data_IF_819458132821
#
_entry.id   IF_819458132821
#
_cell.length_a   1.000
_cell.length_b   1.000
_cell.length_c   1.000
_cell.angle_alpha   90.00
_cell.angle_beta   90.00
_cell.angle_gamma   90.00
#
_symmetry.space_group_name_H-M   'P 1'
#
loop_
_entity.id
_entity.type
_entity.pdbx_description
1 polymer ?
#
# COMPACT_ATOMS: atom_id res chain seq x y z
N UNK A 1 13.91 -11.85 -8.62
CA UNK A 1 14.40 -12.97 -8.03
C UNK A 1 14.40 -11.83 -6.26
N UNK A 2 14.04 -12.26 -5.03
CA UNK A 2 14.19 -11.72 -3.88
C UNK A 2 15.03 -11.17 -3.65
N UNK A 3 15.36 -9.77 -3.27
CA UNK A 3 16.37 -8.91 -3.15
C UNK A 3 16.30 -8.49 -1.57
N UNK A 4 17.09 -9.03 -0.55
CA UNK A 4 16.93 -9.10 1.14
C UNK A 4 18.01 -7.62 1.48
N UNK A 5 18.64 -7.21 0.49
CA UNK A 5 19.56 -5.81 0.65
C UNK A 5 18.45 -4.69 0.38
N UNK A 6 17.58 -4.78 -0.21
CA UNK A 6 16.48 -3.66 -0.42
C UNK A 6 15.62 -3.50 1.32
N UNK A 7 15.62 -4.48 1.64
CA UNK A 7 14.99 -4.53 3.24
C UNK A 7 15.99 -3.93 3.65
N UNK A 8 17.36 -4.35 3.88
CA UNK A 8 18.27 -3.38 4.63
C UNK A 8 18.44 -1.97 4.42
N UNK A 9 18.27 -1.36 2.81
CA UNK A 9 17.97 -0.07 2.83
C UNK A 9 17.28 0.42 2.84
N UNK A 10 16.00 0.38 2.80
CA UNK A 10 14.30 0.51 3.80
C UNK A 10 14.79 0.57 5.66
N UNK A 11 14.87 -0.30 6.08
CA UNK A 11 15.45 -0.42 7.29
C UNK A 11 16.14 0.58 7.90
N UNK A 12 17.37 1.09 6.71
CA UNK A 12 18.57 2.09 7.52
C UNK A 12 17.72 3.46 7.07
N UNK A 13 17.26 3.68 5.77
CA UNK A 13 16.18 4.87 5.55
C UNK A 13 14.94 5.55 6.51
N UNK A 14 14.71 4.56 7.06
CA UNK A 14 13.53 4.83 8.13
C UNK A 14 14.00 4.96 9.21
N UNK A 15 15.45 4.65 9.55
CA UNK A 15 15.85 5.17 11.19
C UNK A 15 15.85 4.43 12.31
N UNK A 16 14.40 3.18 12.42
CA UNK A 16 14.20 3.02 13.43
C UNK A 16 15.15 1.65 14.15
N UNK A 17 14.70 1.40 15.35
CA UNK A 17 15.35 0.91 16.30
C UNK A 17 15.58 -1.29 15.80
N UNK A 18 16.77 -1.43 15.60
CA UNK A 18 16.44 -3.21 15.16
C UNK A 18 15.58 -3.88 15.52
N UNK A 19 15.27 -3.67 16.78
CA UNK A 19 14.40 -4.68 18.16
C UNK A 19 12.82 -4.05 17.44
N UNK A 20 12.60 -3.26 17.73
CA UNK A 20 11.07 -2.27 17.00
C UNK A 20 10.63 -3.06 15.75
N UNK A 21 11.55 -3.23 14.74
CA UNK A 21 11.55 -3.49 13.60
C UNK A 21 11.43 -5.12 13.51
N UNK A 22 12.56 -6.21 13.79
CA UNK A 22 12.23 -7.88 13.78
C UNK A 22 10.92 -7.93 14.92
N UNK A 23 10.55 -7.13 15.79
CA UNK A 23 9.23 -7.63 16.49
C UNK A 23 8.21 -7.61 15.60
N UNK A 24 8.05 -6.26 14.58
CA UNK A 24 6.97 -5.90 13.64
C UNK A 24 7.01 -7.15 12.85
N UNK A 25 8.06 -7.84 11.99
CA UNK A 25 8.26 -8.72 11.37
C UNK A 25 8.10 -10.43 11.50
N UNK A 26 8.98 -10.86 12.94
CA UNK A 26 8.72 -11.80 13.10
C UNK A 26 8.14 -12.23 14.59
N UNK A 27 7.83 -11.00 15.29
CA UNK A 27 6.97 -11.25 17.02
C UNK A 27 7.95 -11.09 17.76
N UNK A 28 7.99 -10.79 18.89
CA UNK A 28 8.33 -10.36 20.23
C UNK A 28 9.45 -11.77 20.83
N UNK A 29 9.66 -13.09 20.28
CA UNK A 29 9.90 -13.63 21.15
C UNK A 29 10.99 -14.07 20.00
N UNK A 30 11.07 -13.39 18.66
CA UNK A 30 12.42 -13.59 17.66
C UNK A 30 13.54 -13.21 18.62
N UNK A 31 14.91 -13.81 18.25
CA UNK A 31 16.11 -13.62 18.16
C UNK A 31 16.78 -13.18 16.86
N UNK A 32 16.27 -13.16 15.58
CA UNK A 32 16.78 -12.37 14.46
C UNK A 32 17.54 -11.02 14.44
N UNK A 33 18.22 -10.47 13.85
CA UNK A 33 18.63 -9.27 13.52
C UNK A 33 18.38 -8.93 12.48
N UNK A 34 18.29 -7.63 11.98
CA UNK A 34 18.36 -7.08 10.70
C UNK A 34 18.98 -7.68 9.78
N UNK A 35 19.91 -8.09 10.07
CA UNK A 35 21.41 -8.90 9.01
C UNK A 35 20.87 -10.20 8.12
N UNK A 36 19.62 -10.97 8.92
CA UNK A 36 18.63 -11.55 8.81
C UNK A 36 18.77 -11.48 6.94
N UNK A 37 18.15 -10.28 6.49
CA UNK A 37 18.02 -10.71 5.48
C UNK A 37 18.95 -9.88 4.36
N UNK A 38 20.37 -9.61 4.79
CA UNK A 38 21.53 -9.62 4.16
C UNK A 38 21.78 -10.68 3.15
N UNK A 39 21.86 -10.67 1.84
CA UNK A 39 22.01 -11.53 0.88
C UNK A 39 20.81 -12.92 0.78
N UNK A 40 19.53 -12.29 1.48
CA UNK A 40 18.48 -13.01 1.15
C UNK A 40 18.32 -13.20 -0.59
N UNK A 41 17.85 -14.04 -1.26
CA UNK A 41 17.40 -14.78 -2.32
C UNK A 41 15.68 -15.23 -2.36
N UNK A 42 15.71 -15.67 -1.11
CA UNK A 42 14.02 -16.14 -1.11
C UNK A 42 13.14 -15.82 0.46
N UNK A 43 12.43 -15.40 0.35
CA UNK A 43 11.41 -15.09 1.35
C UNK A 43 10.37 -15.81 1.20
N UNK A 44 9.41 -16.17 2.89
CA UNK A 44 7.93 -16.76 2.61
C UNK A 44 7.22 -15.57 2.29
N UNK A 45 5.79 -15.98 1.99
CA UNK A 45 4.72 -15.13 1.81
C UNK A 45 4.30 -14.12 2.89
N UNK A 46 4.59 -14.68 4.50
CA UNK A 46 3.89 -13.89 5.53
C UNK A 46 4.57 -12.99 5.85
N UNK A 47 6.28 -13.24 6.12
CA UNK A 47 7.08 -12.25 6.31
C UNK A 47 7.34 -11.06 5.12
N UNK A 48 7.27 -11.82 4.01
CA UNK A 48 6.77 -10.24 2.35
C UNK A 48 5.69 -9.65 3.11
N UNK A 49 4.57 -9.62 3.37
CA UNK A 49 3.34 -9.48 3.19
C UNK A 49 4.21 -8.37 4.57
N UNK A 50 4.40 -8.95 5.78
CA UNK A 50 4.56 -8.14 6.89
C UNK A 50 5.60 -7.09 6.73
N UNK A 51 6.77 -6.98 5.84
CA UNK A 51 7.96 -6.02 5.20
C UNK A 51 6.44 -5.59 4.41
N UNK A 52 6.09 -5.65 3.35
CA UNK A 52 4.99 -4.68 3.13
C UNK A 52 3.99 -3.76 3.48
N UNK A 53 3.67 -4.53 4.56
CA UNK A 53 2.66 -3.78 5.60
C UNK A 53 3.27 -2.50 6.18
N UNK A 54 4.80 -3.06 7.02
CA UNK A 54 5.65 -2.21 7.85
C UNK A 54 6.18 -1.28 6.96
N UNK A 55 6.67 -1.58 6.48
CA UNK A 55 7.60 0.26 5.29
C UNK A 55 6.36 0.66 4.31
N UNK A 56 5.14 0.24 4.30
CA UNK A 56 4.29 1.23 3.05
C UNK A 56 4.24 0.52 1.76
N UNK A 57 4.77 -0.19 1.50
CA UNK A 57 5.21 -0.46 -0.12
C UNK A 57 4.68 -1.77 -0.48
N UNK A 58 4.36 -1.81 -1.73
CA UNK A 58 4.56 -3.11 -2.77
C UNK A 58 5.21 -4.34 -2.27
N UNK A 59 4.44 -5.11 -2.57
CA UNK A 59 5.52 -6.30 -2.01
C UNK A 59 6.71 -6.65 -3.27
N UNK A 60 6.69 -6.21 -4.14
CA UNK A 60 7.44 -6.18 -5.88
C UNK A 60 8.45 -5.70 -5.11
N UNK A 61 7.99 -4.54 -4.14
CA UNK A 61 9.37 -3.51 -4.19
C UNK A 61 10.66 -4.09 -3.66
N UNK A 62 10.66 -5.74 -3.20
CA UNK A 62 11.72 -6.16 -2.73
C UNK A 62 12.00 -7.06 -3.63
N UNK A 63 11.64 -6.90 -4.53
CA UNK A 63 12.35 -8.15 -6.03
C UNK A 63 13.50 -7.21 -7.09
N UNK A 64 14.16 -7.78 -7.10
CA UNK A 64 15.22 -7.22 -8.23
C UNK A 64 14.91 -6.40 -8.91
N UNK A 65 13.92 -6.57 -9.77
CA UNK A 65 13.72 -5.62 -10.80
C UNK A 65 12.66 -5.23 -10.22
N UNK A 66 12.50 -5.06 -9.89
CA UNK A 66 11.69 -3.37 -9.03
C UNK A 66 12.93 -2.66 -8.74
N UNK A 67 12.86 -0.83 -9.01
CA UNK A 67 13.71 0.03 -8.74
C UNK A 67 13.45 0.46 -7.20
N UNK A 68 14.50 0.52 -6.45
CA UNK A 68 14.66 0.60 -5.14
C UNK A 68 13.25 1.76 -4.65
N UNK A 69 12.69 1.04 -3.55
CA UNK A 69 11.89 2.09 -2.59
C UNK A 69 12.26 3.11 -2.38
N UNK A 70 12.17 4.39 -2.45
CA UNK A 70 13.06 5.56 -2.10
C UNK A 70 12.71 6.12 -0.63
N UNK A 71 11.91 5.13 0.37
CA UNK A 71 11.47 6.02 1.62
C UNK A 71 10.48 6.84 1.03
N UNK A 72 9.63 7.30 0.49
CA UNK A 72 8.56 8.00 0.18
C UNK A 72 6.79 7.28 0.07
N UNK A 73 6.21 7.78 0.77
CA UNK A 73 4.68 7.35 0.78
C UNK A 73 4.01 6.82 0.03
N UNK A 74 4.11 5.75 -0.32
CA UNK A 74 3.22 4.70 -1.21
C UNK A 74 1.19 4.53 -1.24
N UNK A 75 0.97 5.98 -2.11
CA UNK A 75 -0.65 5.65 -1.94
C UNK A 75 -0.88 4.49 -2.42
N UNK A 76 -1.38 3.34 -1.84
CA UNK A 76 -1.65 2.28 -2.47
C UNK A 76 -3.46 2.51 -2.18
N UNK A 77 -4.14 2.30 -3.08
CA UNK A 77 -5.64 2.36 -3.68
C UNK A 77 -6.05 0.32 -3.90
N UNK A 78 -7.40 0.62 -2.95
CA UNK A 78 -7.67 -1.22 -2.93
C UNK A 78 -7.96 -2.05 -4.75
N UNK A 79 -7.04 -0.93 -6.26
CA UNK A 79 -7.45 -1.63 -7.48
C UNK A 79 -6.15 -1.16 -7.63
N UNK A 80 -5.30 -1.92 -7.46
CA UNK A 80 -3.85 -2.46 -7.87
C UNK A 80 -2.52 -1.46 -8.49
N UNK A 81 -3.12 -0.74 -8.12
CA UNK A 81 -1.81 0.62 -8.51
C UNK A 81 -1.31 0.99 -7.56
N UNK A 82 -0.18 0.85 -7.46
CA UNK A 82 1.29 1.60 -5.94
C UNK A 82 1.92 2.47 -6.97
N UNK A 83 1.84 3.42 -6.70
CA UNK A 83 2.48 4.71 -6.76
C UNK A 83 3.42 5.57 -5.94
N UNK A 84 4.64 5.13 -6.53
CA UNK A 84 5.88 5.46 -5.43
C UNK A 84 6.01 7.50 -6.17
N UNK A 85 6.67 8.19 -4.88
CA UNK A 85 6.30 9.88 -4.93
C UNK A 85 7.70 9.93 -5.66
N UNK A 86 8.86 9.43 -6.26
CA UNK A 86 10.10 9.66 -6.63
C UNK A 86 10.02 9.81 -8.26
N UNK A 87 8.47 9.68 -8.76
CA UNK A 87 8.50 10.04 -10.07
C UNK A 87 8.86 11.63 -10.66
N UNK A 88 8.95 11.43 -11.74
CA UNK A 88 9.26 12.86 -12.28
C UNK A 88 7.93 13.84 -12.24
N UNK A 89 8.04 15.28 -11.62
CA UNK A 89 6.23 15.76 -12.14
C UNK A 89 5.61 15.48 -12.45
N UNK A 90 5.75 15.45 -13.67
CA UNK A 90 4.89 15.27 -15.09
C UNK A 90 4.11 14.17 -14.61
N UNK A 91 4.58 12.77 -14.63
CA UNK A 91 3.67 11.36 -13.99
C UNK A 91 3.31 12.03 -12.87
N UNK A 92 3.76 12.69 -11.45
CA UNK A 92 2.63 12.97 -10.26
C UNK A 92 1.04 13.80 -10.74
N UNK A 93 1.97 14.93 -11.40
CA UNK A 93 0.34 15.87 -12.18
C UNK A 93 -0.77 14.51 -12.69
N UNK A 94 -0.49 13.91 -13.83
CA UNK A 94 -0.82 12.77 -14.36
C UNK A 94 -1.84 12.09 -13.54
N UNK A 95 -1.05 11.72 -12.24
CA UNK A 95 -1.58 10.60 -11.17
C UNK A 95 -2.82 11.05 -10.54
N UNK A 96 -2.55 12.67 -10.28
CA UNK A 96 -3.36 13.57 -9.18
C UNK A 96 -4.59 13.85 -9.49
N UNK A 97 -4.33 14.26 -11.35
CA UNK A 97 -5.70 14.01 -12.47
C UNK A 97 -5.95 12.56 -12.57
N UNK A 98 -5.44 11.62 -12.49
CA UNK A 98 -6.68 10.31 -12.71
C UNK A 98 -7.30 10.06 -11.52
N UNK A 99 -6.55 10.31 -10.43
CA UNK A 99 -6.71 10.12 -9.21
C UNK A 99 -8.49 11.26 -9.03
N UNK A 100 -8.19 12.19 -9.20
CA UNK A 100 -9.41 13.12 -9.44
C UNK A 100 -10.86 12.70 -10.10
N UNK A 101 -10.23 12.07 -11.08
CA UNK A 101 -11.46 11.65 -12.22
C UNK A 101 -12.00 10.55 -11.20
N UNK A 102 -10.94 9.70 -10.89
CA UNK A 102 -11.77 8.41 -9.79
C UNK A 102 -12.99 8.47 -9.06
N UNK A 103 -11.79 10.02 -8.17
CA UNK A 103 -12.84 10.33 -6.68
C UNK A 103 -14.16 11.20 -7.42
N UNK A 104 -14.19 11.87 -8.49
CA UNK A 104 -15.59 12.44 -9.28
C UNK A 104 -16.37 11.27 -9.45
N UNK A 105 -16.01 10.11 -10.13
CA UNK A 105 -17.20 9.11 -10.65
C UNK A 105 -17.38 8.64 -9.86
N UNK A 106 -17.13 8.22 -8.60
CA UNK A 106 -17.52 7.98 -7.34
C UNK A 106 -18.24 8.87 -6.87
N UNK A 107 -18.39 9.73 -6.13
CA UNK A 107 -19.46 10.94 -6.29
C UNK A 107 -20.42 10.90 -6.82
N UNK A 108 -19.99 11.06 -8.54
CA UNK A 108 -21.54 10.73 -9.06
C UNK A 108 -22.62 9.16 -8.91
N UNK A 109 -21.78 8.26 -8.28
CA UNK A 109 -22.40 7.29 -8.29
C UNK A 109 -22.75 7.24 -6.99
N UNK A 110 -22.41 7.62 -5.88
CA UNK A 110 -22.96 8.37 -4.46
C UNK A 110 -24.29 8.75 -4.24
N UNK A 111 -24.38 10.14 -5.28
CA UNK A 111 -25.61 11.12 -5.24
C UNK A 111 -26.62 10.29 -6.29
N UNK A 112 -26.03 9.27 -7.36
CA UNK A 112 -27.32 8.50 -7.79
C UNK A 112 -27.84 7.27 -7.04
N UNK A 113 -26.90 6.59 -5.86
CA UNK A 113 -27.77 5.42 -5.14
C UNK A 113 -28.50 6.27 -4.08
N UNK A 114 -27.86 7.52 -3.65
CA UNK A 114 -28.94 8.52 -2.93
C UNK A 114 -30.15 8.48 -3.49
N UNK A 115 -30.05 9.26 -4.71
CA UNK A 115 -31.41 9.38 -5.04
C UNK A 115 -32.22 7.88 -5.21
N UNK A 116 -31.80 7.08 -6.06
CA UNK A 116 -32.76 5.71 -5.88
C UNK A 116 -33.50 5.12 -4.39
N UNK A 117 -32.22 5.57 -3.34
CA UNK A 117 -32.91 5.36 -1.73
C UNK A 117 -34.01 5.76 -1.54
N UNK A 118 -33.90 7.62 -1.51
CA UNK A 118 -34.66 8.13 -1.48
C UNK A 118 -36.65 7.81 -2.68
N UNK A 119 -36.11 7.27 -3.74
CA UNK A 119 -37.34 7.05 -4.37
C UNK A 119 -37.93 5.61 -4.10
N UNK A 120 -36.95 5.30 -3.48
CA UNK A 120 -37.43 3.24 -2.53
C UNK A 120 -38.41 3.85 -0.94
N UNK A 121 -37.92 4.77 -0.56
CA UNK A 121 -38.80 5.11 0.48
C UNK A 121 -39.90 5.58 0.62
N UNK A 122 -39.99 6.31 -0.32
CA UNK A 122 -40.85 6.74 -1.12
C UNK A 122 -41.96 6.37 -1.82
N UNK A 123 -41.67 5.26 -2.70
CA UNK A 123 -42.33 3.99 -3.15
C UNK A 123 -43.10 3.07 -1.81
N UNK A 124 -41.94 2.61 -1.15
CA UNK A 124 -42.66 2.05 -0.01
C UNK A 124 -43.36 2.89 0.82
N UNK A 125 -43.35 3.89 1.49
CA UNK A 125 -44.72 4.84 2.19
C UNK A 125 -45.84 4.61 1.47
N UNK A 126 -45.83 5.02 0.01
CA UNK A 126 -46.66 4.76 -1.00
C UNK A 126 -47.73 3.31 -0.94
N UNK A 127 -47.11 2.44 -0.94
CA UNK A 127 -47.78 1.30 -0.71
C UNK A 127 -47.82 0.93 0.59
N UNK A 128 -48.18 1.38 1.88
CA UNK A 128 -48.07 0.63 3.04
C UNK A 128 -49.40 1.82 3.78
N UNK A 129 -49.70 2.47 2.76
CA UNK A 129 -51.02 3.65 2.99
C UNK A 129 -52.02 2.98 2.44
#
# INVERSE_FOLDING_TARGET
MFDGNKVIALFKAKGEKSKTFITAIFGASSHATPSYFKGKKSIDSDTLEKLAKHFNVPMESFFDNFPAPTGQTIVSNNHHNTFSIGQSPEVLQQTIKDLQGVVQDKNEMIDYLKKQNIQLIETFKISNN
#
